data_IF_287031762980
#
_entry.id   IF_287031762980
#
_cell.length_a   1.000
_cell.length_b   1.000
_cell.length_c   1.000
_cell.angle_alpha   90.00
_cell.angle_beta   90.00
_cell.angle_gamma   90.00
#
_symmetry.space_group_name_H-M   'P 1'
#
loop_
_entity.id
_entity.type
_entity.pdbx_description
1 polymer ?
#
# COMPACT_ATOMS: atom_id res chain seq x y z
N UNK A 1 -1.04 29.55 23.49
CA UNK A 1 -0.13 29.11 22.64
C UNK A 1 0.22 27.50 22.09
N UNK A 2 0.49 26.75 20.96
CA UNK A 2 0.49 26.10 20.40
C UNK A 2 1.73 25.71 20.35
N UNK A 3 2.34 24.71 21.58
CA UNK A 3 4.12 24.20 21.33
C UNK A 3 4.70 22.83 20.22
N UNK A 4 4.92 23.68 19.62
CA UNK A 4 5.33 22.24 18.14
C UNK A 4 6.87 21.95 18.08
N UNK A 5 7.65 20.81 18.59
CA UNK A 5 8.92 21.05 17.83
C UNK A 5 8.93 20.39 16.24
N UNK A 6 7.82 20.17 15.64
CA UNK A 6 7.97 19.41 14.32
C UNK A 6 8.07 20.39 13.10
N UNK A 7 8.78 20.49 12.23
CA UNK A 7 9.05 21.91 11.21
C UNK A 7 7.71 21.82 10.51
N UNK A 8 7.28 20.26 10.06
CA UNK A 8 5.67 20.48 9.24
C UNK A 8 5.02 21.09 9.58
N UNK A 9 4.57 21.70 10.84
CA UNK A 9 3.30 22.01 11.39
C UNK A 9 3.97 23.64 12.19
N UNK A 10 5.00 23.83 12.23
CA UNK A 10 5.61 24.74 12.60
C UNK A 10 5.26 26.09 12.05
N UNK A 11 4.92 26.65 10.91
CA UNK A 11 4.35 27.55 9.91
C UNK A 11 2.56 27.46 10.52
N UNK A 12 1.97 26.55 10.35
CA UNK A 12 0.28 26.21 10.38
C UNK A 12 0.33 26.70 12.24
N UNK A 13 1.05 26.39 13.19
CA UNK A 13 0.50 26.36 14.54
C UNK A 13 1.04 28.24 14.78
N UNK A 14 2.68 28.19 13.84
CA UNK A 14 2.46 29.76 14.14
C UNK A 14 1.49 30.47 13.71
N UNK A 15 0.72 30.44 12.63
CA UNK A 15 -0.22 31.53 12.62
C UNK A 15 -1.33 31.42 13.50
N UNK A 16 -1.66 30.50 13.95
CA UNK A 16 -3.08 30.12 14.93
C UNK A 16 -2.34 30.85 16.76
N UNK A 17 -1.31 31.15 16.74
CA UNK A 17 -0.62 32.06 18.03
C UNK A 17 -1.07 33.13 17.38
N UNK A 18 -0.37 33.73 16.56
CA UNK A 18 0.17 35.27 15.84
C UNK A 18 -1.55 35.54 15.88
N UNK A 19 -2.25 34.41 15.99
CA UNK A 19 -3.75 35.03 15.80
C UNK A 19 -4.12 35.42 17.17
N UNK A 20 -3.85 34.89 17.81
CA UNK A 20 -4.14 34.49 19.68
C UNK A 20 -4.00 35.94 20.01
N UNK A 21 -2.50 36.25 19.86
CA UNK A 21 -1.23 37.25 20.25
C UNK A 21 -1.82 38.70 19.48
N UNK A 22 -2.45 38.76 18.31
CA UNK A 22 -3.10 40.14 18.01
C UNK A 22 -3.89 39.83 18.11
N UNK A 23 -5.32 39.02 18.72
CA UNK A 23 -6.29 39.23 18.84
C UNK A 23 -7.00 39.79 17.38
N UNK A 24 -6.83 39.75 16.29
CA UNK A 24 -7.47 39.51 14.59
C UNK A 24 -6.65 38.86 13.60
N UNK A 25 -7.59 37.79 13.46
CA UNK A 25 -7.17 36.55 12.48
C UNK A 25 -6.76 37.31 11.10
N UNK A 26 -7.26 38.56 10.08
CA UNK A 26 -7.10 38.84 9.01
C UNK A 26 -5.70 39.88 9.31
N UNK A 27 -5.41 40.62 10.11
CA UNK A 27 -3.92 40.80 10.04
C UNK A 27 -2.74 40.08 10.34
N UNK A 28 -2.93 38.80 10.93
CA UNK A 28 -2.22 37.56 11.76
C UNK A 28 -2.25 36.82 9.89
N UNK A 29 -3.26 36.78 8.97
CA UNK A 29 -3.35 36.21 7.84
C UNK A 29 -2.23 36.81 6.69
N UNK A 30 -2.61 38.38 6.63
CA UNK A 30 -2.19 39.39 6.20
C UNK A 30 -0.80 39.45 6.26
N UNK A 31 0.37 39.09 7.81
CA UNK A 31 1.46 39.11 7.70
C UNK A 31 1.97 37.54 7.26
N UNK A 32 1.43 36.59 7.79
CA UNK A 32 1.59 35.31 7.08
C UNK A 32 1.72 35.07 5.56
N UNK A 33 1.23 36.24 4.83
CA UNK A 33 0.74 35.29 3.51
C UNK A 33 -0.18 34.37 3.26
N UNK A 34 -1.68 33.87 4.27
CA UNK A 34 -2.37 32.85 4.31
C UNK A 34 -3.62 33.38 3.78
N UNK A 35 -4.78 32.50 3.41
CA UNK A 35 -5.94 33.31 3.23
C UNK A 35 -6.63 32.96 4.06
N UNK A 36 -7.83 33.66 4.89
CA UNK A 36 -8.64 33.76 5.86
C UNK A 36 -9.37 32.08 5.85
N UNK A 37 -9.56 31.66 4.80
CA UNK A 37 -10.53 30.35 4.69
C UNK A 37 -9.34 29.23 4.72
N UNK A 38 -8.19 29.52 4.78
CA UNK A 38 -7.04 28.02 5.06
C UNK A 38 -6.97 28.42 6.68
N UNK A 39 -7.04 29.86 7.22
CA UNK A 39 -6.75 29.64 8.67
C UNK A 39 -8.12 29.26 9.72
N UNK A 40 -9.33 29.32 8.97
CA UNK A 40 -10.11 28.68 9.83
C UNK A 40 -10.11 27.11 9.65
N UNK A 41 -9.53 26.38 8.38
CA UNK A 41 -9.43 25.21 8.43
C UNK A 41 -8.68 24.42 9.57
N UNK A 42 -7.06 25.16 9.21
CA UNK A 42 -6.44 24.97 10.66
C UNK A 42 -7.06 25.10 11.87
N UNK A 43 -7.95 26.32 12.49
CA UNK A 43 -8.57 26.10 13.50
C UNK A 43 -9.06 24.54 13.66
N UNK A 44 -10.36 24.87 12.54
CA UNK A 44 -11.32 23.45 12.69
C UNK A 44 -10.57 22.42 12.90
N UNK A 45 -9.10 21.84 12.12
CA UNK A 45 -8.40 21.31 12.29
C UNK A 45 -7.87 20.60 13.90
N UNK A 46 -7.22 21.89 14.37
CA UNK A 46 -6.55 21.66 15.59
C UNK A 46 -7.58 21.75 16.64
N UNK A 47 -8.59 22.32 16.79
CA UNK A 47 -10.22 22.18 17.23
C UNK A 47 -10.59 20.40 17.81
N UNK A 48 -10.37 19.60 16.66
CA UNK A 48 -11.25 18.61 16.26
C UNK A 48 -10.36 17.45 16.69
N UNK A 49 -8.66 17.44 15.91
CA UNK A 49 -7.56 16.32 16.42
C UNK A 49 -6.45 17.09 16.71
N UNK A 50 -6.62 17.89 17.66
CA UNK A 50 -5.62 18.64 18.37
C UNK A 50 -4.28 18.98 17.23
N UNK A 51 -3.37 19.76 17.66
CA UNK A 51 -1.89 19.80 16.80
C UNK A 51 -1.53 19.46 15.73
N UNK A 52 -1.45 17.65 16.29
CA UNK A 52 -1.01 16.79 15.10
C UNK A 52 -2.51 16.27 13.84
N UNK A 53 -3.47 16.73 14.22
CA UNK A 53 -4.20 17.05 12.84
C UNK A 53 -3.79 17.68 12.40
N UNK A 54 -2.84 18.97 12.45
CA UNK A 54 -2.40 19.50 11.18
C UNK A 54 -1.14 19.09 10.22
N UNK A 55 -0.71 18.20 10.98
CA UNK A 55 0.22 17.31 9.70
C UNK A 55 -0.44 16.83 8.53
N UNK A 56 -0.13 17.07 7.18
CA UNK A 56 -0.60 17.05 6.63
C UNK A 56 -1.69 15.37 6.15
N UNK A 57 -2.47 15.63 6.26
CA UNK A 57 -3.34 14.60 5.75
C UNK A 57 -2.86 14.17 4.52
N UNK A 58 -2.68 12.76 4.31
CA UNK A 58 -1.89 12.62 2.89
C UNK A 58 -2.87 12.50 1.73
N UNK A 59 -2.26 13.55 0.75
CA UNK A 59 -3.41 14.37 -0.62
C UNK A 59 -3.83 13.05 -1.04
N UNK A 60 -3.29 11.75 -0.97
CA UNK A 60 -3.23 10.36 -1.96
C UNK A 60 -4.32 9.22 -0.99
N UNK A 61 -5.96 10.46 -0.87
CA UNK A 61 -6.95 9.74 -0.66
C UNK A 61 -7.30 8.50 -1.53
N UNK A 62 -7.42 7.03 -1.14
CA UNK A 62 -8.18 5.96 -2.34
C UNK A 62 -9.24 6.59 -2.58
N UNK A 63 -9.98 7.01 -3.99
CA UNK A 63 -10.82 7.23 -4.46
C UNK A 63 -11.78 5.55 -4.05
N UNK A 64 -12.95 5.66 -4.09
CA UNK A 64 -13.81 4.37 -3.83
C UNK A 64 -14.90 4.78 -5.08
N UNK A 65 -15.29 5.44 -5.43
CA UNK A 65 -15.90 5.74 -6.66
C UNK A 65 -15.16 4.96 -8.11
N UNK A 66 -13.80 5.24 -8.14
CA UNK A 66 -13.12 4.22 -9.00
C UNK A 66 -13.32 2.70 -8.84
N UNK A 67 -13.14 2.55 -7.87
CA UNK A 67 -12.94 0.67 -7.60
C UNK A 67 -13.89 -0.26 -8.16
N UNK A 68 -12.84 -1.24 -8.58
CA UNK A 68 -13.48 -2.55 -9.26
C UNK A 68 -14.83 -2.74 -8.39
N UNK A 69 -15.46 -3.57 -9.09
CA UNK A 69 -16.94 -4.51 -8.29
C UNK A 69 -16.25 -5.43 -7.49
N UNK A 70 -16.87 -5.63 -6.56
CA UNK A 70 -16.39 -6.51 -5.60
C UNK A 70 -16.35 -7.87 -6.26
N UNK A 71 -17.32 -8.18 -7.39
CA UNK A 71 -17.17 -9.50 -7.61
C UNK A 71 -16.08 -9.38 -8.37
N UNK A 72 -15.74 -8.76 -9.04
CA UNK A 72 -14.17 -8.85 -10.16
C UNK A 72 -13.32 -8.87 -8.73
N UNK A 73 -13.28 -7.76 -8.17
CA UNK A 73 -12.08 -8.15 -7.06
C UNK A 73 -11.70 -9.51 -6.22
N UNK A 74 -13.01 -10.22 -6.18
CA UNK A 74 -12.64 -11.07 -5.70
C UNK A 74 -12.13 -12.23 -6.72
N UNK A 75 -12.71 -12.19 -7.76
CA UNK A 75 -12.40 -12.85 -8.78
C UNK A 75 -10.81 -13.59 -9.08
N UNK A 76 -9.84 -11.88 -8.84
CA UNK A 76 -8.44 -11.39 -9.45
C UNK A 76 -7.82 -12.24 -7.91
N UNK A 77 -8.72 -12.32 -6.75
CA UNK A 77 -8.12 -12.21 -5.40
C UNK A 77 -8.04 -13.81 -5.48
N UNK A 78 -9.30 -14.27 -5.44
CA UNK A 78 -9.24 -15.95 -5.85
C UNK A 78 -8.15 -16.69 -6.91
N UNK A 79 -8.03 -15.93 -8.45
CA UNK A 79 -7.44 -16.57 -9.13
C UNK A 79 -5.29 -16.55 -8.58
N UNK A 80 -5.55 -15.64 -8.06
CA UNK A 80 -4.77 -14.85 -7.48
C UNK A 80 -3.82 -16.52 -6.41
N UNK A 81 -4.58 -16.97 -6.23
CA UNK A 81 -3.96 -18.15 -5.10
C UNK A 81 -4.19 -19.59 -5.91
N UNK A 82 -5.27 -19.67 -6.47
CA UNK A 82 -5.32 -20.76 -7.63
C UNK A 82 -3.95 -20.65 -8.59
N UNK A 83 -3.34 -19.79 -9.62
CA UNK A 83 -2.15 -19.74 -10.24
C UNK A 83 -1.41 -18.52 -9.48
N UNK A 84 -0.21 -18.77 -8.71
CA UNK A 84 0.20 -17.63 -8.23
C UNK A 84 1.37 -17.09 -8.62
N UNK A 85 1.92 -18.51 -10.02
CA UNK A 85 2.93 -17.94 -10.94
C UNK A 85 2.37 -16.90 -11.59
N UNK A 86 1.51 -17.10 -11.97
CA UNK A 86 0.85 -15.91 -13.29
C UNK A 86 0.82 -14.09 -13.08
N UNK A 87 1.83 -13.70 -13.80
CA UNK A 87 1.96 -12.47 -13.78
C UNK A 87 0.12 -11.48 -13.73
N UNK A 88 0.53 -10.13 -13.69
CA UNK A 88 -0.61 -9.52 -14.20
C UNK A 88 -1.12 -9.61 -15.18
N UNK A 89 -0.20 -9.79 -16.76
CA UNK A 89 -0.64 -9.44 -17.71
C UNK A 89 -1.68 -11.23 -18.03
N UNK A 90 -0.91 -12.15 -17.65
CA UNK A 90 -1.36 -13.53 -17.83
C UNK A 90 -2.68 -13.61 -16.99
N UNK A 91 -3.01 -12.89 -15.34
CA UNK A 91 -4.05 -13.14 -15.03
C UNK A 91 -4.45 -12.33 -15.46
N UNK A 92 -5.09 -11.11 -15.67
CA UNK A 92 -6.02 -10.24 -16.72
C UNK A 92 -6.19 -11.05 -18.09
N UNK A 93 -5.23 -11.68 -19.09
CA UNK A 93 -6.21 -12.72 -20.41
C UNK A 93 -7.06 -13.72 -19.90
N UNK A 94 -6.17 -14.41 -18.84
CA UNK A 94 -7.59 -15.92 -18.29
C UNK A 94 -8.56 -15.17 -17.34
N UNK A 95 -8.72 -13.81 -16.96
CA UNK A 95 -10.08 -13.72 -16.46
C UNK A 95 -10.67 -13.05 -18.00
N UNK A 96 -10.14 -12.42 -19.06
CA UNK A 96 -11.07 -12.27 -19.70
C UNK A 96 -11.81 -12.83 -20.39
N UNK A 97 -11.13 -14.07 -20.37
CA UNK A 97 -11.74 -15.67 -20.69
C UNK A 97 -13.06 -16.07 -20.40
N UNK A 98 -12.43 -15.62 -18.84
CA UNK A 98 -13.68 -16.32 -17.95
C UNK A 98 -14.88 -14.95 -17.58
N UNK A 99 -15.10 -13.92 -18.98
CA UNK A 99 -16.08 -12.75 -18.93
C UNK A 99 -15.91 -11.95 -17.78
N UNK A 100 -14.50 -11.77 -17.14
CA UNK A 100 -14.51 -11.02 -16.37
C UNK A 100 -13.44 -10.03 -16.86
N UNK A 101 -13.27 -8.58 -16.93
CA UNK A 101 -12.61 -7.42 -18.06
C UNK A 101 -12.02 -6.58 -17.23
N UNK A 102 -10.78 -6.65 -16.64
CA UNK A 102 -9.61 -6.38 -16.16
C UNK A 102 -8.48 -5.85 -16.68
N UNK A 103 -8.05 -4.57 -16.94
CA UNK A 103 -6.11 -4.26 -17.23
C UNK A 103 -5.47 -5.22 -16.27
N UNK A 104 -4.21 -5.40 -16.90
CA UNK A 104 -3.15 -5.76 -16.11
C UNK A 104 -3.00 -4.74 -15.34
N UNK A 105 -2.88 -3.40 -14.87
CA UNK A 105 -2.50 -2.72 -14.74
C UNK A 105 -3.94 -2.52 -12.72
N UNK A 106 -5.24 -2.82 -13.58
CA UNK A 106 -6.18 -2.89 -12.48
C UNK A 106 -5.76 -4.29 -11.64
N UNK A 107 -5.75 -5.47 -12.08
CA UNK A 107 -5.45 -6.58 -11.13
C UNK A 107 -3.81 -6.11 -10.14
N UNK A 108 -2.62 -5.23 -10.86
CA UNK A 108 -2.02 -5.14 -10.06
C UNK A 108 -2.39 -3.96 -8.75
N UNK A 109 -3.42 -3.29 -9.00
CA UNK A 109 -4.09 -2.34 -7.99
C UNK A 109 -5.03 -2.91 -7.04
N UNK A 110 -5.54 -3.94 -7.30
CA UNK A 110 -6.00 -4.98 -6.46
C UNK A 110 -4.99 -5.68 -5.64
N UNK A 111 -4.23 -6.41 -6.20
CA UNK A 111 -3.32 -7.40 -5.69
C UNK A 111 -2.89 -6.70 -4.00
N UNK A 112 -1.93 -5.19 -4.79
CA UNK A 112 -1.47 -4.28 -4.05
C UNK A 112 -2.46 -4.09 -2.49
N UNK A 113 -3.41 -4.36 -2.27
CA UNK A 113 -4.54 -3.93 -1.71
C UNK A 113 -5.22 -4.84 -0.63
N UNK A 114 -4.88 -6.15 -1.69
CA UNK A 114 -4.94 -7.41 -0.67
C UNK A 114 -3.38 -8.24 -0.39
N UNK A 115 -2.60 -7.42 -0.34
CA UNK A 115 -1.11 -7.97 0.07
C UNK A 115 -0.45 -9.10 -0.99
N UNK A 116 -1.20 -9.01 -2.06
CA UNK A 116 -0.53 -10.55 -3.40
C UNK A 116 0.19 -10.10 -4.09
N UNK A 117 1.16 -8.47 -4.39
CA UNK A 117 1.53 -7.79 -5.21
C UNK A 117 2.99 -8.46 -5.81
N UNK A 118 3.53 -9.53 -4.80
CA UNK A 118 4.69 -10.08 -5.13
C UNK A 118 4.23 -11.43 -5.08
N UNK A 119 5.27 -12.74 -5.91
CA UNK A 119 5.07 -14.02 -6.06
C UNK A 119 5.29 -15.25 -5.10
N UNK A 120 6.11 -14.21 -4.13
CA UNK A 120 6.10 -15.25 -2.53
C UNK A 120 5.40 -14.38 -1.53
N UNK A 121 4.24 -14.01 -1.60
CA UNK A 121 3.15 -13.23 -1.17
C UNK A 121 1.70 -13.90 -1.28
N UNK A 122 1.81 -14.24 -2.91
CA UNK A 122 0.59 -14.94 -3.39
C UNK A 122 0.79 -16.34 -2.85
N UNK A 123 2.20 -16.73 -2.51
CA UNK A 123 1.95 -18.16 -2.17
C UNK A 123 1.81 -18.60 -0.74
N UNK A 124 2.41 -17.56 0.36
CA UNK A 124 1.98 -17.20 1.24
C UNK A 124 0.80 -17.72 1.47
N UNK A 125 -0.13 -16.80 0.93
CA UNK A 125 -1.30 -16.86 0.76
C UNK A 125 -2.36 -18.01 0.74
N UNK A 126 -1.49 -18.79 -0.46
CA UNK A 126 -1.72 -20.54 -0.77
C UNK A 126 -1.53 -21.28 0.34
N UNK A 127 -0.68 -21.26 0.75
CA UNK A 127 0.11 -21.82 2.31
C UNK A 127 -0.91 -21.55 3.15
N UNK A 128 -1.52 -20.51 3.49
CA UNK A 128 -2.54 -20.06 4.53
C UNK A 128 -4.14 -20.96 4.23
N UNK A 129 -3.90 -20.88 3.06
CA UNK A 129 -5.16 -21.05 2.46
C UNK A 129 -5.40 -22.83 2.55
N UNK A 130 -4.35 -23.92 1.81
CA UNK A 130 -4.03 -25.83 2.58
C UNK A 130 -3.90 -25.51 3.79
N UNK A 131 -3.44 -24.57 5.17
CA UNK A 131 -3.48 -24.78 6.19
C UNK A 131 -4.70 -24.83 6.96
N UNK A 132 -5.62 -23.54 6.66
CA UNK A 132 -6.95 -23.42 6.69
C UNK A 132 -8.31 -24.39 6.19
N UNK A 133 -7.90 -24.93 5.15
CA UNK A 133 -9.11 -25.59 4.26
C UNK A 133 -8.82 -27.12 3.96
N UNK A 134 -7.23 -27.79 4.56
CA UNK A 134 -7.00 -28.55 4.21
C UNK A 134 -6.94 -29.10 2.42
N UNK A 135 -7.26 -28.05 1.67
CA UNK A 135 -7.40 -28.41 0.04
C UNK A 135 -6.03 -29.40 -0.43
N UNK A 136 -6.32 -30.23 -1.11
CA UNK A 136 -5.39 -30.94 -2.07
C UNK A 136 -4.96 -29.93 -3.25
N UNK A 137 -4.07 -29.73 -3.29
CA UNK A 137 -3.27 -28.76 -4.48
C UNK A 137 -3.29 -29.46 -5.52
N UNK A 138 -3.94 -28.69 -6.38
CA UNK A 138 -3.89 -28.72 -8.03
C UNK A 138 -2.14 -28.75 -8.86
N UNK A 139 -1.81 -29.28 -9.70
CA UNK A 139 -0.99 -29.99 -10.70
C UNK A 139 -0.18 -28.22 -10.40
N UNK A 140 -0.90 -27.22 -11.15
CA UNK A 140 -0.34 -25.93 -10.98
C UNK A 140 -0.03 -24.80 -9.74
N UNK A 141 -0.72 -25.75 -8.87
CA UNK A 141 0.20 -25.18 -7.85
C UNK A 141 1.10 -25.92 -7.31
N UNK A 142 1.22 -27.05 -7.00
CA UNK A 142 2.64 -28.02 -7.45
C UNK A 142 3.72 -27.23 -8.10
N UNK A 143 3.78 -27.39 -8.93
CA UNK A 143 4.60 -26.35 -9.89
C UNK A 143 4.88 -24.69 -9.77
N UNK A 144 4.15 -24.66 -8.64
CA UNK A 144 4.32 -23.07 -8.50
C UNK A 144 5.56 -22.98 -7.18
N UNK A 145 5.06 -24.11 -6.35
CA UNK A 145 5.95 -24.31 -5.38
C UNK A 145 7.08 -25.13 -5.75
N UNK A 146 7.39 -26.41 -6.45
CA UNK A 146 8.84 -26.28 -6.82
C UNK A 146 9.34 -25.27 -7.56
N UNK A 147 8.93 -24.49 -8.64
CA UNK A 147 9.16 -23.34 -9.22
C UNK A 147 10.01 -22.33 -7.80
N UNK A 148 9.69 -22.29 -6.62
CA UNK A 148 9.93 -21.54 -5.39
C UNK A 148 11.11 -22.19 -4.95
N UNK A 149 11.09 -23.57 -4.65
CA UNK A 149 11.96 -24.40 -4.69
C UNK A 149 13.47 -24.42 -5.34
N UNK A 150 13.08 -24.12 -6.92
CA UNK A 150 14.48 -23.92 -7.34
C UNK A 150 14.96 -22.73 -7.35
N UNK A 151 13.92 -21.02 -7.26
CA UNK A 151 14.57 -20.38 -7.15
C UNK A 151 15.41 -19.83 -5.87
N UNK A 152 14.69 -20.73 -4.61
CA UNK A 152 15.23 -20.56 -3.42
C UNK A 152 17.12 -21.28 -3.61
N UNK A 153 17.20 -22.19 -4.29
CA UNK A 153 17.86 -23.29 -4.85
C UNK A 153 19.29 -22.47 -5.57
N UNK A 154 18.89 -21.64 -6.63
CA UNK A 154 19.78 -20.66 -7.34
C UNK A 154 20.10 -19.50 -6.42
N UNK A 155 19.40 -19.10 -5.33
CA UNK A 155 19.48 -17.78 -4.95
C UNK A 155 20.79 -18.15 -3.80
N UNK A 156 21.09 -19.44 -3.69
CA UNK A 156 22.19 -19.62 -2.94
C UNK A 156 22.39 -19.99 -0.86
N UNK A 157 21.11 -20.02 -0.79
CA UNK A 157 20.73 -20.56 0.48
C UNK A 157 21.11 -22.00 0.47
N UNK A 158 22.30 -22.38 0.47
CA UNK A 158 22.63 -23.53 0.16
C UNK A 158 23.28 -23.71 1.87
N UNK A 159 21.89 -24.37 2.55
CA UNK A 159 22.64 -24.82 4.01
C UNK A 159 24.51 -25.31 4.06
N UNK A 160 25.22 -24.40 3.84
CA UNK A 160 26.67 -25.13 3.44
C UNK A 160 27.16 -24.38 4.74
N UNK A 161 27.90 -25.88 6.21
CA UNK A 161 28.26 -25.34 7.06
C UNK A 161 29.79 -24.40 7.24
N UNK A 162 29.91 -23.77 6.45
CA UNK A 162 31.25 -22.48 5.94
C UNK A 162 30.48 -21.16 4.95
N UNK A 163 29.76 -20.43 5.53
CA UNK A 163 28.93 -19.25 4.86
C UNK A 163 30.06 -18.10 4.20
N UNK A 164 31.25 -18.49 3.77
CA UNK A 164 32.39 -17.59 3.40
C UNK A 164 33.33 -18.03 2.30
N UNK A 165 33.16 -19.07 1.53
CA UNK A 165 33.78 -19.34 0.50
C UNK A 165 33.05 -19.18 -1.01
N UNK A 166 32.81 -18.18 -1.49
CA UNK A 166 33.01 -18.01 -3.01
C UNK A 166 33.42 -16.93 -3.42
N UNK A 167 34.82 -17.14 -3.80
CA UNK A 167 35.81 -15.80 -4.75
C UNK A 167 35.29 -15.74 -5.95
N UNK A 168 35.42 -14.58 -6.44
CA UNK A 168 34.83 -13.98 -7.66
C UNK A 168 35.78 -14.65 -8.40
N UNK A 169 35.34 -15.64 -9.77
CA UNK A 169 35.81 -15.59 -11.35
C UNK A 169 35.02 -14.32 -11.82
N UNK A 170 36.39 -14.09 -12.98
CA UNK A 170 36.32 -12.41 -14.22
C UNK A 170 35.44 -13.37 -14.91
#
# INVERSE_FOLDING_TARGET
>A
MIHTNNPIIKHKAGLLNLAEELGNVSKACNIMGVSRDTFYRYQELAAEGGIDALINQNRRVPNLKNRADEATERAVVEYAVEFPAHGQHRTSNELRKKGVFISGSGVRSIWQRHDLENFRKRLKALEEKVAREGIVLSDAQIAALEKKAHDDEASGEIETAHPGYRKRTA
#
